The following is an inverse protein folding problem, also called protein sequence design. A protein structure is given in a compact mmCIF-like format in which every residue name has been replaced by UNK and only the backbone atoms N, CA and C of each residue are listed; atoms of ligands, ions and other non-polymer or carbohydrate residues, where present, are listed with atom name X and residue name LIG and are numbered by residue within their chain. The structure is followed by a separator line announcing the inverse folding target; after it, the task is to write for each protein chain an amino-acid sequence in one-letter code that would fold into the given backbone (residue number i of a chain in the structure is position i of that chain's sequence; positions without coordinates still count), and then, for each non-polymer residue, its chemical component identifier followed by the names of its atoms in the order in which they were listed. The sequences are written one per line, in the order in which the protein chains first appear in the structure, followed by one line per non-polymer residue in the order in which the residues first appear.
data_IF_680641352393
#
_entry.id   IF_680641352393
#
_cell.length_a   1.000
_cell.length_b   1.000
_cell.length_c   1.000
_cell.angle_alpha   90.00
_cell.angle_beta   90.00
_cell.angle_gamma   90.00
#
_symmetry.space_group_name_H-M   'P 1'
#
loop_
_entity.id
_entity.type
_entity.pdbx_description
1 polymer ?
#
# COMPACT_ATOMS: atom_id res chain seq x y z
N UNK A 1 13.12 7.75 -3.37
CA UNK A 1 12.20 7.83 -2.23
C UNK A 1 12.44 6.53 -1.72
N UNK A 2 12.56 6.06 -0.15
CA UNK A 2 12.63 5.00 0.36
C UNK A 2 11.61 4.52 1.16
N UNK A 3 10.58 4.07 1.06
CA UNK A 3 9.73 3.12 1.45
C UNK A 3 10.02 1.84 2.48
N UNK A 4 9.96 1.94 4.23
CA UNK A 4 10.40 0.85 4.54
C UNK A 4 9.04 -0.07 4.90
N UNK A 5 9.15 -1.17 4.58
CA UNK A 5 7.81 -2.09 4.94
C UNK A 5 8.38 -2.92 5.97
N UNK A 6 7.67 -3.17 7.69
CA UNK A 6 7.61 -3.47 8.37
C UNK A 6 6.87 -4.98 8.57
N UNK A 7 5.86 -5.00 7.81
CA UNK A 7 4.90 -6.43 7.97
C UNK A 7 4.47 -6.75 8.86
N UNK A 8 3.92 -6.21 9.87
CA UNK A 8 3.93 -6.00 10.67
C UNK A 8 4.72 -7.06 11.91
N UNK A 9 5.51 -7.15 11.61
CA UNK A 9 6.91 -7.94 12.09
C UNK A 9 8.13 -7.03 13.21
N UNK A 10 7.99 -5.96 13.47
CA UNK A 10 9.07 -5.16 14.66
C UNK A 10 8.06 -4.85 15.71
N UNK A 11 8.81 -5.45 16.31
CA UNK A 11 8.48 -4.78 18.01
C UNK A 11 8.73 -3.42 18.21
N UNK A 12 8.32 -2.55 19.14
CA UNK A 12 8.35 -1.13 19.60
C UNK A 12 9.33 -0.87 19.51
N UNK A 13 10.35 -1.69 20.53
CA UNK A 13 11.68 -1.51 21.09
C UNK A 13 12.21 -1.38 19.51
N UNK A 14 12.23 -2.68 19.10
CA UNK A 14 13.08 -2.91 17.59
C UNK A 14 12.79 -1.25 16.63
N UNK A 15 11.43 -1.06 16.86
CA UNK A 15 11.15 0.55 16.22
C UNK A 15 11.78 1.66 16.71
N UNK A 16 11.96 1.58 17.83
CA UNK A 16 12.66 2.48 17.81
C UNK A 16 14.61 3.00 18.28
N UNK A 17 14.76 1.46 18.27
CA UNK A 17 16.06 0.81 17.70
C UNK A 17 16.76 1.52 16.37
N UNK A 18 16.16 1.34 15.19
CA UNK A 18 15.54 1.21 13.86
C UNK A 18 15.96 2.62 13.43
N UNK A 19 14.89 3.27 14.24
CA UNK A 19 14.79 5.25 14.22
C UNK A 19 16.08 5.48 14.20
N UNK A 20 16.88 4.56 15.44
CA UNK A 20 17.81 5.53 15.96
C UNK A 20 19.02 5.20 14.87
N UNK A 21 19.29 4.19 14.21
CA UNK A 21 19.88 4.03 13.40
C UNK A 21 20.00 4.78 12.24
N UNK A 22 18.84 4.80 11.33
CA UNK A 22 18.42 5.09 10.50
C UNK A 22 18.89 7.09 10.43
N UNK A 23 18.46 7.47 11.52
CA UNK A 23 18.57 8.93 11.36
C UNK A 23 20.70 9.15 11.93
N UNK A 24 21.17 8.01 12.43
CA UNK A 24 22.73 8.17 12.44
C UNK A 24 23.31 8.19 11.46
N UNK A 25 22.60 7.23 10.24
CA UNK A 25 23.07 6.69 8.72
C UNK A 25 22.67 7.97 7.93
N UNK A 26 21.93 8.98 8.24
CA UNK A 26 21.24 10.14 7.19
C UNK A 26 19.79 9.68 6.51
N UNK A 27 19.50 8.22 7.20
CA UNK A 27 18.33 7.95 6.30
C UNK A 27 17.01 8.69 6.32
N UNK A 28 16.37 8.85 5.47
CA UNK A 28 14.94 9.50 5.53
C UNK A 28 14.25 8.99 4.68
N UNK A 29 13.38 7.75 5.52
CA UNK A 29 12.11 7.23 4.73
C UNK A 29 10.89 8.26 4.23
N UNK A 30 10.27 7.86 3.11
CA UNK A 30 8.83 8.52 2.69
C UNK A 30 8.15 8.10 3.49
N UNK A 31 7.99 6.94 3.84
CA UNK A 31 6.97 6.26 4.26
C UNK A 31 7.52 4.84 5.47
N UNK A 32 7.46 4.53 6.24
CA UNK A 32 7.55 3.62 7.16
C UNK A 32 5.80 2.64 7.13
N UNK A 33 5.73 1.71 6.63
CA UNK A 33 4.66 0.82 6.35
C UNK A 33 4.32 -0.37 7.51
N UNK A 34 3.26 -0.45 8.16
CA UNK A 34 3.42 -1.20 9.07
C UNK A 34 3.98 -1.78 9.41
N UNK A 35 5.07 -1.49 10.04
CA UNK A 35 6.74 -1.84 10.93
C UNK A 35 5.79 -2.32 12.35
N UNK A 36 4.69 -2.06 13.07
CA UNK A 36 4.00 -2.68 14.32
C UNK A 36 3.00 -3.62 14.11
N UNK A 37 2.74 -4.27 14.71
CA UNK A 37 1.38 -5.31 14.93
C UNK A 37 0.34 -4.44 14.27
N UNK A 38 -0.89 -5.31 13.35
CA UNK A 38 -2.04 -4.50 12.51
C UNK A 38 -2.59 -4.04 14.05
N UNK A 39 -2.43 -5.13 15.51
CA UNK A 39 -3.86 -3.57 16.96
C UNK A 39 -3.24 -3.05 17.14
N UNK A 40 -1.92 -2.65 16.77
CA UNK A 40 -0.97 -2.06 18.30
C UNK A 40 -0.96 -0.53 17.24
N UNK A 41 -2.65 -0.09 17.16
CA UNK A 41 -2.43 1.80 16.94
C UNK A 41 -2.31 2.70 17.51
N UNK A 42 -1.98 2.51 18.95
CA UNK A 42 -0.97 3.46 19.46
C UNK A 42 0.20 3.18 19.01
N UNK A 43 1.01 2.26 19.28
CA UNK A 43 2.21 2.14 18.91
C UNK A 43 2.44 3.05 17.12
N UNK A 44 1.85 2.75 16.48
CA UNK A 44 1.71 3.55 15.20
C UNK A 44 1.58 5.25 15.44
N UNK A 45 0.72 5.55 15.83
CA UNK A 45 0.77 6.74 15.87
C UNK A 45 2.34 7.06 17.33
N UNK A 46 2.70 6.40 18.63
CA UNK A 46 4.22 7.23 18.87
C UNK A 46 4.90 6.60 18.27
N UNK A 47 5.03 5.75 16.73
CA UNK A 47 6.03 6.04 16.08
C UNK A 47 6.13 7.19 15.12
N UNK A 48 5.10 7.59 14.67
CA UNK A 48 5.04 8.71 14.25
C UNK A 48 5.08 10.08 14.56
N UNK A 49 4.79 9.89 16.01
CA UNK A 49 5.16 11.69 17.14
C UNK A 49 6.70 11.58 17.26
N UNK A 50 7.50 10.54 17.44
CA UNK A 50 8.62 9.98 17.77
C UNK A 50 9.62 10.39 16.62
N UNK A 51 9.28 9.84 15.31
CA UNK A 51 10.17 10.09 14.17
C UNK A 51 9.90 11.26 13.18
N UNK A 52 8.50 11.74 12.75
CA UNK A 52 8.40 12.54 12.68
C UNK A 52 8.03 12.18 10.80
N UNK A 53 7.59 11.22 11.24
CA UNK A 53 8.15 10.42 9.49
C UNK A 53 6.72 9.70 9.45
N UNK A 54 6.18 9.49 7.89
CA UNK A 54 4.71 9.17 7.52
C UNK A 54 4.64 7.84 7.86
N UNK A 55 3.55 7.54 8.50
CA UNK A 55 3.63 6.17 9.15
C UNK A 55 2.22 5.44 8.10
N UNK A 56 2.35 4.38 7.50
CA UNK A 56 1.55 3.59 6.74
C UNK A 56 0.72 2.56 7.23
N UNK A 57 -0.66 2.19 7.28
CA UNK A 57 -1.43 1.44 7.44
C UNK A 57 -1.89 0.31 6.15
N UNK A 58 -0.96 -0.82 6.43
CA UNK A 58 -1.22 -2.35 5.76
C UNK A 58 -2.20 -3.04 6.14
N UNK A 59 -1.78 -3.83 6.75
CA UNK A 59 -2.36 -5.28 7.77
C UNK A 59 -3.79 -4.45 8.71
N UNK A 60 -3.38 -3.10 9.01
CA UNK A 60 -4.30 -2.91 10.31
C UNK A 60 -5.63 -2.51 9.02
N UNK A 61 -5.79 -2.43 7.82
CA UNK A 61 -6.56 -2.26 7.40
C UNK A 61 -7.42 -2.96 5.75
N UNK A 62 -8.16 -4.08 6.35
CA UNK A 62 -9.13 -4.55 5.36
C UNK A 62 -10.61 -4.34 4.75
N UNK A 63 -10.80 -3.43 5.97
CA UNK A 63 -12.27 -3.33 5.69
C UNK A 63 -12.45 -1.79 5.91
N UNK A 64 -13.17 -1.27 5.81
CA UNK A 64 -13.79 0.47 5.96
C UNK A 64 -13.80 1.04 7.70
N UNK A 65 -14.36 -0.10 8.35
CA UNK A 65 -14.18 -0.08 9.97
C UNK A 65 -12.50 -0.20 9.79
N UNK A 66 -12.46 -0.76 9.90
CA UNK A 66 -10.84 -0.64 9.75
C UNK A 66 -10.16 0.02 9.86
N UNK A 67 -10.54 1.51 8.76
CA UNK A 67 -10.29 2.42 8.13
C UNK A 67 -10.35 3.59 9.35
N UNK A 68 -11.86 3.23 9.87
CA UNK A 68 -12.31 4.37 10.40
C UNK A 68 -11.41 4.44 12.13
N UNK A 69 -10.88 3.28 12.67
CA UNK A 69 -10.03 2.58 14.00
C UNK A 69 -8.86 3.41 13.63
N UNK A 70 -8.26 3.25 12.16
CA UNK A 70 -6.89 3.72 12.26
C UNK A 70 -6.88 5.61 11.93
N UNK A 71 -8.07 5.71 11.62
CA UNK A 71 -8.23 7.52 11.62
C UNK A 71 -8.67 7.63 13.12
N UNK A 72 -9.76 7.17 14.28
CA UNK A 72 -9.94 7.45 15.31
C UNK A 72 -8.79 7.62 16.08
N UNK A 73 -8.36 6.92 16.12
CA UNK A 73 -6.96 6.17 16.97
C UNK A 73 -5.69 7.34 16.58
N UNK A 74 -6.15 8.09 15.08
CA UNK A 74 -4.69 8.74 14.58
C UNK A 74 -3.35 7.66 14.16
N UNK A 75 -3.62 6.39 14.01
CA UNK A 75 -2.09 5.45 13.50
C UNK A 75 -1.35 6.16 12.51
N UNK A 76 -2.05 5.96 11.73
CA UNK A 76 -1.47 6.55 10.48
C UNK A 76 -1.65 7.86 9.44
N UNK A 77 -1.08 8.13 8.81
CA UNK A 77 -0.91 9.48 7.65
C UNK A 77 -1.66 9.21 6.18
N UNK A 78 -1.14 7.63 5.85
CA UNK A 78 -1.32 6.70 4.60
C UNK A 78 -2.15 5.11 5.34
N UNK A 79 -3.14 5.10 4.49
CA UNK A 79 -3.69 3.76 4.21
C UNK A 79 -3.19 3.01 2.58
N UNK A 80 -2.89 1.87 2.45
CA UNK A 80 -2.45 1.02 1.94
C UNK A 80 -3.61 -0.15 1.25
N UNK A 81 -4.39 0.42 0.47
CA UNK A 81 -5.43 -0.32 -0.17
C UNK A 81 -4.63 -1.28 -0.79
N UNK A 82 -4.86 -2.87 -0.51
CA UNK A 82 -4.99 -3.89 -1.46
C UNK A 82 -6.03 -4.58 -1.80
N UNK A 83 -6.30 -4.59 -3.37
CA UNK A 83 -7.92 -5.39 -3.45
C UNK A 83 -8.13 -6.78 -3.15
N UNK A 84 -7.12 -7.44 -3.27
CA UNK A 84 -6.59 -9.05 -2.50
C UNK A 84 -7.04 -9.12 -1.27
N UNK A 85 -7.05 -7.97 -0.16
CA UNK A 85 -7.93 -7.87 1.18
C UNK A 85 -9.03 -7.61 1.10
N UNK A 86 -9.35 -6.64 0.09
CA UNK A 86 -10.78 -6.02 0.51
C UNK A 86 -11.83 -6.42 -0.41
N UNK A 87 -11.32 -6.72 -1.78
CA UNK A 87 -12.20 -6.68 -2.85
C UNK A 87 -12.52 -5.04 -3.28
N UNK A 88 -13.23 -4.90 -4.13
CA UNK A 88 -12.80 -3.38 -5.14
C UNK A 88 -14.39 -2.78 -4.19
N UNK A 89 -15.22 -3.23 -3.86
CA UNK A 89 -16.42 -2.60 -3.46
C UNK A 89 -15.74 -1.62 -1.68
N UNK A 90 -15.31 -2.55 -1.24
CA UNK A 90 -14.94 -2.07 0.20
C UNK A 90 -13.90 -1.50 0.12
N UNK A 91 -12.71 -1.44 -0.64
CA UNK A 91 -11.78 -0.67 -1.58
C UNK A 91 -12.16 0.33 -1.35
N UNK A 92 -13.18 1.02 -2.26
CA UNK A 92 -13.87 2.34 -2.38
C UNK A 92 -14.22 3.05 -0.86
N UNK A 93 -14.94 2.18 -0.17
CA UNK A 93 -15.58 2.64 1.26
C UNK A 93 -13.87 2.44 1.88
N UNK A 94 -12.99 2.12 1.99
CA UNK A 94 -11.70 2.19 2.59
C UNK A 94 -11.22 3.68 1.98
N UNK A 95 -11.02 4.07 0.26
CA UNK A 95 -10.57 5.14 -0.15
C UNK A 95 -11.67 6.42 0.29
N UNK A 96 -12.85 6.38 0.51
CA UNK A 96 -13.69 7.72 0.91
C UNK A 96 -13.45 7.69 2.51
N UNK A 97 -13.10 6.86 3.67
CA UNK A 97 -12.81 7.23 4.57
C UNK A 97 -11.48 7.57 4.81
N UNK A 98 -10.86 7.50 4.05
CA UNK A 98 -9.74 8.26 4.22
C UNK A 98 -9.25 9.68 3.65
N UNK A 99 -9.91 9.89 2.56
CA UNK A 99 -10.27 10.97 2.10
C UNK A 99 -10.80 12.15 2.52
N UNK A 100 -12.10 11.63 3.59
CA UNK A 100 -12.85 12.44 4.46
C UNK A 100 -11.83 12.60 5.69
N UNK A 101 -10.93 11.91 5.82
CA UNK A 101 -10.09 12.30 7.31
C UNK A 101 -9.07 13.08 7.04
N UNK A 102 -8.44 13.28 5.71
CA UNK A 102 -7.31 13.84 4.98
C UNK A 102 -5.72 13.00 5.07
N UNK A 103 -6.02 11.94 5.05
CA UNK A 103 -5.16 10.48 5.08
C UNK A 103 -4.87 10.33 3.30
N UNK A 104 -3.58 10.41 3.08
CA UNK A 104 -2.94 9.98 1.91
C UNK A 104 -3.35 8.03 1.59
N UNK A 105 -2.98 8.05 -0.06
CA UNK A 105 -3.83 6.37 0.00
C UNK A 105 -2.04 5.96 -0.43
N UNK A 106 -2.05 5.04 -0.71
CA UNK A 106 -1.38 3.69 -1.35
C UNK A 106 -1.98 2.60 -2.17
N UNK A 107 -1.94 2.02 -3.33
CA UNK A 107 -1.89 1.26 -3.80
C UNK A 107 -1.33 -0.02 -3.62
N UNK A 108 -1.44 -1.16 -3.12
CA UNK A 108 -0.45 -2.20 -3.18
C UNK A 108 -0.66 -3.46 -3.52
N UNK A 109 -0.09 -4.37 -3.37
CA UNK A 109 -0.53 -5.91 -3.55
C UNK A 109 0.57 -6.76 -2.64
N UNK A 110 0.05 -8.07 -2.71
CA UNK A 110 0.23 -9.18 -2.12
C UNK A 110 1.46 -9.85 -3.16
N UNK A 111 1.75 -10.82 -2.68
CA UNK A 111 2.43 -11.81 -4.42
C UNK A 111 1.02 -12.05 -5.18
N UNK A 112 0.84 -11.51 -6.25
CA UNK A 112 -0.39 -11.65 -7.38
C UNK A 112 0.14 -11.61 -8.56
N UNK A 113 -1.03 -12.49 -9.35
CA UNK A 113 -0.77 -11.98 -10.82
C UNK A 113 -0.59 -10.61 -11.62
N UNK A 114 -0.56 -11.13 -12.77
CA UNK A 114 -0.77 -9.52 -13.78
C UNK A 114 -2.13 -8.98 -13.58
N UNK A 115 -3.08 -10.12 -13.70
CA UNK A 115 -4.37 -9.67 -13.59
C UNK A 115 -4.95 -8.85 -12.28
N UNK A 116 -4.23 -9.47 -11.32
CA UNK A 116 -4.72 -8.58 -10.23
C UNK A 116 -3.80 -7.91 -9.73
N UNK A 117 -2.53 -7.28 -10.07
CA UNK A 117 -2.23 -6.34 -10.08
C UNK A 117 -2.47 -5.00 -10.85
N UNK A 118 -2.84 -5.59 -12.75
CA UNK A 118 -3.24 -4.03 -13.33
C UNK A 118 -4.72 -4.19 -12.67
N UNK A 119 -5.54 -5.14 -12.09
CA UNK A 119 -6.77 -4.10 -11.54
C UNK A 119 -6.46 -3.31 -10.42
N UNK A 120 -5.38 -3.98 -9.43
CA UNK A 120 -5.39 -2.46 -8.86
C UNK A 120 -4.70 -1.02 -9.14
N UNK A 121 -4.05 -1.27 -10.65
CA UNK A 121 -3.68 -0.13 -11.36
C UNK A 121 -4.69 0.69 -11.87
N UNK A 122 -5.50 -0.47 -11.89
CA UNK A 122 -7.03 0.47 -12.79
C UNK A 122 -7.83 1.14 -11.49
N UNK A 123 -8.17 0.37 -10.57
CA UNK A 123 -8.65 0.85 -9.40
C UNK A 123 -7.82 2.58 -9.13
N UNK A 124 -6.38 2.47 -9.39
CA UNK A 124 -5.92 3.81 -8.71
C UNK A 124 -5.90 4.75 -9.48
N UNK A 125 -5.68 4.55 -11.01
CA UNK A 125 -5.97 5.36 -11.60
C UNK A 125 -7.27 5.57 -11.90
N UNK A 126 -8.31 5.32 -12.00
CA UNK A 126 -9.98 5.45 -12.24
C UNK A 126 -10.07 6.30 -10.57
N UNK A 127 -9.97 5.94 -9.39
CA UNK A 127 -9.93 6.85 -8.33
C UNK A 127 -9.12 8.03 -8.05
N UNK A 128 -7.83 8.22 -8.92
CA UNK A 128 -7.12 9.24 -8.69
C UNK A 128 -6.62 9.11 -6.60
N UNK A 129 -5.54 10.27 -7.07
CA UNK A 129 -5.48 10.62 -5.35
C UNK A 129 -4.11 9.85 -4.80
N UNK A 130 -4.07 8.45 -5.48
CA UNK A 130 -2.93 7.79 -4.62
C UNK A 130 -1.96 8.37 -4.48
N UNK A 131 -1.02 8.90 -3.89
CA UNK A 131 0.61 9.37 -3.59
C UNK A 131 1.88 8.19 -3.93
N UNK A 132 1.70 6.63 -3.30
CA UNK A 132 2.49 5.73 -3.30
C UNK A 132 1.51 4.53 -3.79
N UNK A 133 2.33 3.57 -4.63
CA UNK A 133 2.44 2.24 -5.47
C UNK A 133 3.46 1.65 -5.15
N UNK A 134 2.95 0.18 -4.90
CA UNK A 134 3.46 -1.24 -4.76
C UNK A 134 2.61 -2.27 -5.62
N UNK A 135 3.10 -2.51 -6.81
CA UNK A 135 2.53 -3.44 -7.42
C UNK A 135 3.31 -4.10 -8.53
N UNK A 136 4.74 -4.32 -8.42
CA UNK A 136 5.95 -4.78 -8.99
C UNK A 136 5.42 -6.58 -8.81
N UNK A 137 4.23 -6.97 -7.98
CA UNK A 137 4.27 -8.39 -7.31
C UNK A 137 4.44 -9.60 -8.97
N UNK A 138 4.08 -9.36 -9.87
CA UNK A 138 4.08 -10.25 -11.54
C UNK A 138 5.41 -10.39 -11.20
N UNK A 139 6.50 -9.69 -11.18
CA UNK A 139 7.84 -9.51 -11.45
C UNK A 139 8.86 -10.68 -10.70
N UNK A 140 8.11 -11.32 -9.37
CA UNK A 140 8.69 -12.25 -8.42
C UNK A 140 8.03 -13.54 -8.86
N UNK A 141 6.97 -13.87 -10.05
CA UNK A 141 6.29 -15.08 -10.26
C UNK A 141 7.14 -15.79 -11.43
N UNK A 142 7.73 -17.04 -10.96
CA UNK A 142 8.50 -17.72 -11.60
C UNK A 142 7.84 -18.02 -13.21
N UNK A 143 6.27 -17.64 -13.47
CA UNK A 143 5.73 -17.68 -14.44
C UNK A 143 4.61 -16.72 -14.13
N UNK A 144 4.08 -16.12 -15.69
CA UNK A 144 3.06 -15.63 -16.10
C UNK A 144 1.97 -16.37 -16.88
N UNK A 145 0.71 -16.55 -16.88
CA UNK A 145 0.00 -17.32 -17.45
C UNK A 145 -0.96 -16.45 -18.31
N UNK A 146 -0.69 -14.99 -17.82
CA UNK A 146 -1.60 -13.74 -18.50
C UNK A 146 -0.23 -12.89 -19.36
N UNK A 147 -1.30 -12.02 -20.36
CA UNK A 147 -1.03 -11.56 -21.10
C UNK A 147 -1.63 -10.03 -21.40
N UNK A 148 -0.97 -9.15 -21.38
CA UNK A 148 -1.28 -7.44 -21.50
C UNK A 148 -1.54 -6.83 -20.39
N UNK A 149 -2.65 -6.29 -19.48
CA UNK A 149 -2.39 -5.19 -18.76
C UNK A 149 -1.68 -4.17 -18.89
N UNK A 150 -0.93 -3.48 -17.31
CA UNK A 150 -0.51 -2.59 -17.47
C UNK A 150 0.94 -2.63 -18.19
N UNK A 151 1.19 -1.24 -18.46
CA UNK A 151 2.85 -1.49 -19.10
C UNK A 151 3.53 -0.86 -17.96
N UNK A 152 4.63 -1.33 -17.80
CA UNK A 152 6.05 -0.82 -17.04
C UNK A 152 7.11 -0.38 -17.60
N UNK A 153 7.43 0.99 -17.75
CA UNK A 153 8.43 1.25 -18.52
C UNK A 153 9.19 2.34 -17.08
N UNK A 154 10.54 1.74 -16.52
CA UNK A 154 11.28 2.15 -16.11
C UNK A 154 10.83 2.81 -14.80
N UNK A 155 9.89 1.57 -13.84
CA UNK A 155 9.60 2.13 -12.72
C UNK A 155 7.87 2.65 -13.07
N UNK A 156 7.81 3.37 -14.21
CA UNK A 156 6.45 4.08 -14.40
C UNK A 156 5.65 2.50 -14.65
N UNK A 157 4.04 2.82 -13.98
CA UNK A 157 2.74 1.72 -14.48
C UNK A 157 1.85 2.70 -15.35
N UNK A 158 1.31 2.22 -16.42
CA UNK A 158 0.78 2.81 -16.82
C UNK A 158 -0.64 2.20 -17.60
N UNK A 159 -2.06 2.07 -17.63
CA UNK A 159 -2.81 2.13 -17.97
C UNK A 159 -3.74 2.44 -19.00
N UNK A 160 -3.01 3.48 -19.30
CA UNK A 160 -3.27 4.71 -20.10
C UNK A 160 -4.22 4.06 -21.89
N UNK A 161 -3.04 2.70 -22.14
CA UNK A 161 -3.45 2.20 -23.06
C UNK A 161 -5.11 0.83 -23.27
N UNK A 162 -5.45 0.58 -22.07
CA UNK A 162 -6.69 0.08 -22.08
C UNK A 162 -7.72 0.47 -22.36
N UNK A 163 -8.33 0.10 -23.07
CA UNK A 163 -9.80 0.75 -23.83
C UNK A 163 -10.40 0.28 -22.72
N UNK A 164 -10.51 -1.39 -22.56
CA UNK A 164 -11.60 -1.75 -22.16
C UNK A 164 -11.33 -2.93 -21.12
N UNK A 165 -12.20 -2.81 -19.89
CA UNK A 165 -11.97 -3.36 -18.67
C UNK A 165 -10.10 -3.46 -18.12
N UNK A 166 -10.35 -4.26 -17.95
CA UNK A 166 -8.47 -4.65 -17.78
C UNK A 166 -7.12 -4.67 -18.48
N UNK A 167 -7.48 -4.94 -19.71
CA UNK A 167 -6.75 -5.26 -20.71
C UNK A 167 -5.71 -6.79 -20.60
N UNK A 168 -5.95 -7.24 -19.63
CA UNK A 168 -5.89 -9.03 -19.27
C UNK A 168 -6.33 -10.00 -20.22
N UNK A 169 -5.78 -10.77 -20.92
CA UNK A 169 -6.17 -12.07 -21.24
C UNK A 169 -4.73 -13.29 -20.83
N UNK A 170 -5.93 -14.28 -20.69
CA UNK A 170 -4.87 -15.85 -20.66
C UNK A 170 -4.04 -16.11 -22.04
N UNK A 171 -2.57 -16.59 -21.70
CA UNK A 171 -1.66 -17.11 -23.06
C UNK A 171 -1.96 -18.44 -23.22
N UNK A 172 -2.49 -18.18 -24.33
CA UNK A 172 -2.69 -19.54 -25.51
C UNK A 172 -1.49 -20.30 -25.08
N UNK A 173 -2.16 -21.67 -24.85
CA UNK A 173 -0.84 -22.73 -24.30
C UNK A 173 -0.10 -23.18 -26.10
#
# INVERSE_FOLDING_TARGET
PLILDGNAGVTRGAATELLRGLRTLGVVPVLLEQWLPKDDLDGMRALHLESGWTVGADESVSTAAGARRVVEARAAQVINIKLMKAGVAEALEIAAVARAAGLELMIGGNIESLLAMTMSACFAAGQGGFRFADLDTPLFLASNPFEGGYALEGGRISVAHIAVGHGVVPKTA
#
